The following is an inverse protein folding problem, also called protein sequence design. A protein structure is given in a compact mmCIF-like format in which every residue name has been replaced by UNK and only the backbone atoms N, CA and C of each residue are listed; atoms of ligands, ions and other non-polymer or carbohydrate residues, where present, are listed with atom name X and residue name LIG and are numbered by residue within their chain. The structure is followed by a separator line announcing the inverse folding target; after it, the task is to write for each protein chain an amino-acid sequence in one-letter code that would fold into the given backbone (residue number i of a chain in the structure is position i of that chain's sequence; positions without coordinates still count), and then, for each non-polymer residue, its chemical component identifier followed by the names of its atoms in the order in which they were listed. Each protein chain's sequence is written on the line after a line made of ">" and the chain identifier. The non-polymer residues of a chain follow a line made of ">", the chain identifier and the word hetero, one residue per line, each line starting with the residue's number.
data_IF_468610386927
#
_entry.id   IF_468610386927
#
_cell.length_a   1.000
_cell.length_b   1.000
_cell.length_c   1.000
_cell.angle_alpha   90.00
_cell.angle_beta   90.00
_cell.angle_gamma   90.00
#
_symmetry.space_group_name_H-M   'P 1'
#
loop_
_entity.id
_entity.type
_entity.pdbx_description
1 polymer ?
#
# COMPACT_ATOMS: atom_id res chain seq x y z
N UNK A 1 1.59 -23.03 6.85
CA UNK A 1 2.49 -23.33 6.10
C UNK A 1 1.35 -22.34 4.52
N UNK A 2 2.27 -21.18 4.00
CA UNK A 2 1.32 -20.36 3.13
C UNK A 2 1.38 -20.89 1.48
N UNK A 3 0.37 -21.30 0.97
CA UNK A 3 0.10 -21.85 -0.26
C UNK A 3 -0.78 -20.60 -0.81
N UNK A 4 0.42 -20.09 -1.92
CA UNK A 4 -0.10 -19.28 -2.46
C UNK A 4 -1.60 -19.26 -3.82
N UNK A 5 -2.80 -18.80 -3.76
CA UNK A 5 -3.53 -19.22 -4.33
C UNK A 5 -4.26 -18.53 -5.73
N UNK A 6 -3.92 -19.25 -7.32
CA UNK A 6 -4.35 -18.46 -7.96
C UNK A 6 -6.04 -19.16 -8.74
N UNK A 7 -6.91 -17.66 -8.26
CA UNK A 7 -8.04 -18.16 -8.95
C UNK A 7 -8.03 -18.60 -10.48
N UNK A 8 -8.87 -19.15 -10.48
CA UNK A 8 -9.04 -19.63 -12.16
C UNK A 8 -9.95 -18.67 -12.76
N UNK A 9 -9.67 -17.96 -13.85
CA UNK A 9 -10.48 -17.85 -15.06
C UNK A 9 -11.54 -18.59 -15.78
N UNK A 10 -12.55 -18.19 -15.98
CA UNK A 10 -13.23 -19.25 -16.68
C UNK A 10 -13.54 -20.72 -16.47
N UNK A 11 -13.19 -21.65 -17.49
CA UNK A 11 -13.46 -22.91 -16.86
C UNK A 11 -11.53 -23.86 -16.27
N UNK A 12 -10.53 -22.80 -16.11
CA UNK A 12 -9.35 -23.32 -15.29
C UNK A 12 -10.48 -23.29 -14.03
N UNK A 13 -9.53 -24.33 -13.04
CA UNK A 13 -9.77 -25.03 -11.89
C UNK A 13 -8.74 -23.87 -11.35
N UNK A 14 -9.31 -23.97 -10.07
CA UNK A 14 -8.24 -23.16 -9.09
C UNK A 14 -7.01 -23.73 -9.01
N UNK A 15 -5.87 -23.06 -9.14
CA UNK A 15 -3.98 -23.85 -8.30
C UNK A 15 -3.72 -23.22 -6.88
N UNK A 16 -3.50 -24.27 -6.19
CA UNK A 16 -2.35 -23.99 -4.73
C UNK A 16 -0.77 -24.19 -5.84
N UNK A 17 -0.22 -22.76 -4.98
CA UNK A 17 1.03 -23.17 -5.33
C UNK A 17 2.01 -23.78 -4.18
N UNK A 18 3.16 -24.40 -3.80
CA UNK A 18 3.81 -24.45 -2.75
C UNK A 18 5.13 -23.52 -2.72
N UNK A 19 5.45 -22.75 -1.45
CA UNK A 19 6.65 -21.60 -1.41
C UNK A 19 7.85 -22.80 -1.97
N UNK A 20 7.79 -24.26 -1.76
CA UNK A 20 8.54 -24.76 -2.20
C UNK A 20 8.75 -25.17 -3.75
N UNK A 21 7.57 -25.14 -4.61
CA UNK A 21 7.68 -25.50 -5.92
C UNK A 21 7.79 -24.09 -6.67
N UNK A 22 8.08 -22.66 -5.86
CA UNK A 22 8.53 -21.66 -6.64
C UNK A 22 10.26 -21.98 -7.31
N UNK A 23 10.60 -22.31 -8.11
CA UNK A 23 12.38 -22.35 -8.28
C UNK A 23 13.39 -21.03 -8.74
N UNK A 24 12.84 -20.00 -7.40
CA UNK A 24 13.70 -18.72 -7.56
C UNK A 24 14.69 -17.90 -6.17
N UNK A 25 15.23 -17.35 -6.81
CA UNK A 25 16.00 -16.11 -5.96
C UNK A 25 15.22 -15.66 -4.65
N UNK A 26 14.11 -15.46 -4.41
CA UNK A 26 13.46 -14.96 -3.89
C UNK A 26 12.29 -15.72 -3.04
N UNK A 27 12.99 -17.07 -2.86
CA UNK A 27 11.78 -17.54 -1.83
C UNK A 27 11.08 -16.81 -0.58
N UNK A 28 11.82 -16.44 0.23
CA UNK A 28 11.73 -16.00 1.62
C UNK A 28 11.39 -14.52 1.44
N UNK A 29 11.55 -13.80 0.55
CA UNK A 29 11.08 -12.37 0.16
C UNK A 29 9.67 -12.47 -0.60
N UNK A 30 9.24 -13.37 -1.02
CA UNK A 30 7.74 -13.48 -1.44
C UNK A 30 6.74 -13.72 -1.14
N UNK A 31 7.02 -13.66 0.86
CA UNK A 31 5.94 -13.34 1.26
C UNK A 31 5.72 -11.80 1.75
N UNK A 32 6.89 -11.19 1.64
CA UNK A 32 6.92 -9.36 1.87
C UNK A 32 6.31 -9.16 -0.04
N UNK A 33 7.07 -9.33 -0.91
CA UNK A 33 6.83 -8.63 -2.11
C UNK A 33 5.19 -8.47 -2.62
N UNK A 34 4.57 -10.72 -2.26
CA UNK A 34 3.14 -10.40 -1.87
C UNK A 34 2.66 -9.18 -1.05
N UNK A 35 2.58 -9.29 0.38
CA UNK A 35 1.87 -8.25 1.16
C UNK A 35 2.29 -7.12 0.93
N UNK A 36 2.94 -6.83 0.30
CA UNK A 36 3.77 -5.55 0.03
C UNK A 36 3.11 -4.76 -1.05
N UNK A 37 2.76 -5.51 -2.08
CA UNK A 37 2.13 -5.57 -3.44
C UNK A 37 0.67 -5.37 -3.42
N UNK A 38 0.17 -5.93 -2.50
CA UNK A 38 -1.30 -5.73 -1.90
C UNK A 38 -1.97 -7.08 -2.37
N UNK A 39 -2.06 -7.88 -1.25
CA UNK A 39 -2.78 -9.12 -1.10
C UNK A 39 -4.65 -8.52 -0.63
N UNK A 40 -5.62 -9.88 -0.28
CA UNK A 40 -6.74 -9.58 -0.27
C UNK A 40 -7.15 -8.89 1.05
N UNK A 41 -6.18 -8.68 2.47
CA UNK A 41 -6.10 -8.18 3.20
C UNK A 41 -5.15 -6.95 3.16
N UNK A 42 -4.12 -6.55 2.06
CA UNK A 42 -3.77 -5.41 2.03
C UNK A 42 -3.90 -4.05 0.71
N UNK A 43 -4.30 -3.17 1.45
CA UNK A 43 -4.47 -2.28 0.65
C UNK A 43 -3.32 -2.39 -1.10
N UNK A 44 -3.74 -2.39 -2.29
CA UNK A 44 -3.21 -2.05 -3.66
C UNK A 44 -2.82 -0.89 -4.01
N UNK A 45 -1.59 -0.61 -4.50
CA UNK A 45 -1.44 0.37 -5.08
C UNK A 45 -1.67 1.04 -6.31
N UNK A 46 -2.51 1.73 -6.71
CA UNK A 46 -2.59 2.18 -7.89
C UNK A 46 -2.05 2.11 -8.82
N UNK A 47 -2.45 1.27 -9.75
CA UNK A 47 -1.15 0.69 -10.81
C UNK A 47 0.31 0.47 -10.58
N UNK A 48 0.26 -0.17 -9.48
CA UNK A 48 1.43 -0.61 -9.02
C UNK A 48 1.49 -2.17 -9.41
N UNK A 49 0.97 -3.38 -9.36
CA UNK A 49 0.93 -4.50 -9.29
C UNK A 49 2.16 -5.55 -9.02
N UNK A 50 1.52 -6.54 -8.99
CA UNK A 50 3.20 -7.33 -8.47
C UNK A 50 4.19 -7.67 -9.36
N UNK A 51 4.11 -7.55 -10.32
CA UNK A 51 4.78 -7.63 -11.25
C UNK A 51 5.89 -6.42 -11.52
N UNK A 52 5.71 -4.87 -11.27
CA UNK A 52 6.35 -4.34 -11.31
C UNK A 52 7.17 -4.27 -9.91
N UNK A 53 6.95 -4.69 -8.32
CA UNK A 53 8.13 -5.40 -7.32
C UNK A 53 8.67 -5.98 -7.66
N UNK A 54 8.61 -7.33 -8.53
CA UNK A 54 9.31 -8.48 -9.00
C UNK A 54 10.21 -7.68 -9.97
N UNK A 55 10.11 -7.06 -10.66
CA UNK A 55 11.31 -6.52 -11.81
C UNK A 55 12.09 -5.29 -10.79
N UNK A 56 11.17 -4.77 -9.92
CA UNK A 56 12.38 -3.90 -9.02
C UNK A 56 13.18 -4.25 -8.34
N UNK A 57 13.02 -5.47 -7.67
CA UNK A 57 13.60 -6.74 -6.85
C UNK A 57 14.95 -7.08 -7.82
N UNK A 58 14.37 -7.80 -9.30
CA UNK A 58 15.17 -7.67 -9.63
C UNK A 58 16.49 -7.48 -10.13
N UNK A 59 16.26 -5.71 -10.76
CA UNK A 59 17.00 -4.57 -10.47
C UNK A 59 17.92 -4.19 -9.36
N UNK A 60 17.37 -4.03 -8.09
CA UNK A 60 17.70 -3.46 -7.24
C UNK A 60 18.11 -4.89 -6.06
N UNK A 61 18.91 -5.78 -6.14
CA UNK A 61 19.35 -6.58 -5.26
C UNK A 61 19.29 -6.07 -3.65
N UNK A 62 19.86 -4.89 -3.76
CA UNK A 62 20.02 -3.76 -2.39
C UNK A 62 18.63 -4.18 -1.63
N UNK A 63 17.69 -4.34 -2.26
CA UNK A 63 16.10 -4.03 -1.08
C UNK A 63 15.66 -5.13 -1.17
N UNK A 64 16.59 -6.39 -1.03
CA UNK A 64 15.96 -7.95 -0.49
C UNK A 64 16.71 -7.42 1.20
N UNK A 65 17.99 -6.98 1.48
CA UNK A 65 17.73 -6.41 2.35
C UNK A 65 16.67 -5.89 3.39
N UNK A 66 15.87 -5.20 2.85
CA UNK A 66 14.58 -4.68 2.98
C UNK A 66 14.00 -5.29 3.57
N UNK A 67 13.30 -6.82 2.69
CA UNK A 67 12.45 -7.72 2.85
C UNK A 67 13.25 -8.42 4.26
N UNK A 68 14.17 -8.88 3.86
CA UNK A 68 14.77 -9.13 5.63
C UNK A 68 13.94 -9.21 6.91
N UNK A 69 14.03 -7.75 7.01
CA UNK A 69 13.34 -7.20 8.49
C UNK A 69 11.82 -7.18 8.58
N UNK A 70 11.09 -7.64 7.28
CA UNK A 70 9.73 -8.13 7.75
C UNK A 70 9.66 -9.02 7.62
N UNK A 71 10.90 -10.20 7.49
CA UNK A 71 11.20 -12.21 8.17
C UNK A 71 11.38 -12.05 9.33
N UNK A 72 11.99 -10.86 9.83
CA UNK A 72 12.56 -10.92 11.79
C UNK A 72 11.29 -10.78 12.45
N UNK A 73 11.01 -11.20 12.74
CA UNK A 73 10.06 -11.44 14.18
C UNK A 73 9.89 -10.28 15.17
N UNK A 74 11.65 -9.72 15.60
CA UNK A 74 12.05 -8.83 16.51
C UNK A 74 11.71 -7.30 15.47
N UNK A 75 11.87 -7.10 14.47
CA UNK A 75 12.04 -6.02 14.25
C UNK A 75 11.00 -4.80 14.56
N UNK A 76 11.61 -3.61 15.18
CA UNK A 76 11.11 -2.74 15.59
C UNK A 76 9.90 -1.96 14.63
N UNK A 77 8.75 -1.24 14.72
CA UNK A 77 8.01 -0.56 13.96
C UNK A 77 8.66 0.44 13.22
N UNK A 78 9.81 1.44 13.69
CA UNK A 78 10.73 2.15 12.81
C UNK A 78 11.19 1.33 11.48
N UNK A 79 11.68 0.16 11.95
CA UNK A 79 12.42 -0.30 11.10
C UNK A 79 11.98 -0.84 9.82
N UNK A 80 10.88 -1.27 10.08
CA UNK A 80 9.72 -1.82 9.03
C UNK A 80 9.13 -0.29 8.46
N UNK A 81 8.69 0.32 9.43
CA UNK A 81 8.51 1.85 8.39
C UNK A 81 9.32 2.39 7.37
N UNK A 82 11.23 2.26 7.69
CA UNK A 82 12.12 2.39 7.07
C UNK A 82 12.35 1.54 5.66
N UNK A 83 11.91 0.49 6.11
CA UNK A 83 12.43 -0.84 5.05
C UNK A 83 11.32 -0.89 3.90
N UNK A 84 9.85 -0.63 4.30
CA UNK A 84 8.92 -0.04 3.41
C UNK A 84 8.81 0.90 2.79
N UNK A 85 9.38 2.09 3.38
CA UNK A 85 8.91 3.60 2.58
C UNK A 85 10.32 3.24 1.76
N UNK A 86 11.28 2.84 1.84
CA UNK A 86 12.76 2.89 1.19
C UNK A 86 12.15 1.74 -0.24
N UNK A 87 11.78 0.61 0.27
CA UNK A 87 10.66 -0.01 -1.39
C UNK A 87 9.72 0.65 -2.11
N UNK A 88 8.73 1.43 -1.35
CA UNK A 88 8.15 2.47 -2.01
C UNK A 88 8.95 3.68 -2.45
N UNK A 89 9.65 4.16 -1.93
CA UNK A 89 10.82 5.20 -3.10
C UNK A 89 10.99 4.98 -4.32
N UNK A 90 11.71 3.88 -4.20
CA UNK A 90 12.25 2.85 -5.37
C UNK A 90 10.80 2.42 -6.04
N UNK A 91 10.32 2.01 -6.03
CA UNK A 91 8.73 1.69 -6.66
C UNK A 91 8.45 2.78 -7.84
N UNK A 92 8.04 3.56 -6.96
CA UNK A 92 8.06 5.03 -8.09
C UNK A 92 8.94 5.67 -8.09
N UNK A 93 10.68 5.57 -8.54
CA UNK A 93 11.65 5.85 -9.24
C UNK A 93 12.24 6.85 -8.53
N UNK A 94 12.04 6.73 -7.38
CA UNK A 94 13.31 7.61 -6.20
C UNK A 94 14.35 6.85 -5.85
N UNK A 95 15.31 7.52 -5.28
CA UNK A 95 16.41 7.00 -4.78
C UNK A 95 15.90 7.36 -3.15
N UNK A 96 16.17 5.82 -2.65
CA UNK A 96 15.66 5.50 -1.19
C UNK A 96 17.18 6.29 -0.05
N UNK A 97 18.18 6.40 -0.63
CA UNK A 97 19.42 6.52 -0.03
C UNK A 97 19.20 8.31 0.07
N UNK A 98 18.47 8.71 -0.93
CA UNK A 98 18.77 10.72 -0.81
C UNK A 98 16.97 11.21 -1.04
N UNK A 99 16.10 10.41 -1.27
CA UNK A 99 14.67 10.43 -1.04
C UNK A 99 13.63 10.45 -0.39
N UNK A 100 12.82 10.80 -0.23
CA UNK A 100 11.65 10.67 0.78
C UNK A 100 10.13 10.84 0.10
N UNK A 101 9.32 10.16 0.61
CA UNK A 101 7.90 9.22 -0.51
C UNK A 101 7.38 11.22 -0.39
N UNK A 102 7.63 11.97 0.52
CA UNK A 102 6.84 13.44 0.23
C UNK A 102 7.08 14.55 -0.50
N UNK A 103 8.88 13.92 -0.78
CA UNK A 103 9.37 14.92 -2.25
C UNK A 103 8.96 14.14 -3.15
N UNK A 104 8.86 12.76 -3.01
CA UNK A 104 8.60 12.11 -4.69
C UNK A 104 6.92 12.88 -5.11
N UNK A 105 6.12 12.28 -3.79
CA UNK A 105 4.84 13.04 -4.06
C UNK A 105 4.54 14.30 -4.59
N UNK A 106 5.28 15.68 -4.05
CA UNK A 106 5.07 16.78 -4.36
C UNK A 106 5.88 16.89 -6.07
N UNK A 107 7.31 16.43 -6.44
CA UNK A 107 7.31 16.56 -7.68
C UNK A 107 6.71 15.82 -8.70
N UNK A 108 5.98 14.94 -7.96
CA UNK A 108 4.95 14.07 -9.15
C UNK A 108 4.16 14.70 -9.46
N UNK A 109 3.30 14.96 -8.60
CA UNK A 109 2.07 16.32 -8.23
C UNK A 109 2.43 17.31 -9.44
N UNK A 110 3.69 17.88 -8.82
CA UNK A 110 3.55 19.49 -9.95
C UNK A 110 3.62 18.89 -11.29
N UNK A 111 4.23 17.74 -11.58
CA UNK A 111 4.60 17.13 -12.73
C UNK A 111 3.29 17.14 -13.51
N UNK A 112 2.57 16.21 -12.43
CA UNK A 112 1.03 16.14 -13.07
C UNK A 112 0.42 17.04 -12.98
N UNK A 113 -0.05 18.47 -12.11
CA UNK A 113 -0.63 19.39 -12.78
C UNK A 113 -0.34 20.57 -13.81
N UNK A 114 0.95 19.89 -14.36
CA UNK A 114 0.92 20.53 -15.89
C UNK A 114 0.35 20.17 -16.85
N UNK A 115 -0.31 18.87 -16.26
CA UNK A 115 -0.74 17.92 -17.63
C UNK A 115 -1.87 19.02 -18.11
N UNK A 116 -2.69 18.89 -18.88
CA UNK A 116 -3.95 18.74 -19.23
C UNK A 116 -5.22 18.13 -18.63
N UNK A 117 -4.87 16.83 -18.50
CA UNK A 117 -5.83 15.64 -17.85
C UNK A 117 -4.14 14.89 -17.38
N UNK A 118 -4.44 14.22 -16.19
CA UNK A 118 -3.83 13.62 -15.03
C UNK A 118 -4.50 12.96 -14.02
N UNK A 119 -4.32 11.79 -13.53
CA UNK A 119 -4.99 10.96 -12.71
C UNK A 119 -4.18 11.03 -11.59
N UNK A 120 -4.85 11.15 -10.55
CA UNK A 120 -4.32 11.54 -8.71
C UNK A 120 -3.93 10.55 -8.33
N UNK A 121 -4.87 9.25 -8.45
CA UNK A 121 -4.53 7.92 -8.00
C UNK A 121 -3.03 7.42 -8.68
N UNK A 122 -2.33 7.65 -9.49
CA UNK A 122 -1.24 7.61 -9.80
C UNK A 122 0.10 8.44 -9.40
N UNK A 123 -0.24 9.03 -8.56
CA UNK A 123 0.59 9.65 -7.38
C UNK A 123 0.97 8.47 -6.75
N UNK A 124 2.83 8.56 -5.71
CA UNK A 124 3.33 7.90 -4.40
C UNK A 124 1.68 7.98 -3.53
N UNK A 125 2.00 7.31 -2.38
CA UNK A 125 0.71 7.24 -1.13
C UNK A 125 2.01 8.45 -0.64
N UNK A 126 1.54 9.80 -0.06
CA UNK A 126 2.13 9.78 0.91
C UNK A 126 2.63 9.04 2.37
N UNK A 127 3.75 9.89 3.11
CA UNK A 127 4.49 9.07 3.85
C UNK A 127 3.50 8.37 4.87
N UNK A 128 2.59 9.16 5.47
CA UNK A 128 1.87 8.18 6.37
C UNK A 128 0.96 7.66 6.09
N UNK A 129 0.52 7.26 4.72
CA UNK A 129 -0.40 6.62 4.04
C UNK A 129 0.35 5.36 3.81
N UNK A 130 1.76 5.21 3.34
CA UNK A 130 3.18 4.39 3.44
C UNK A 130 3.42 3.92 4.39
N UNK A 131 3.57 4.55 5.30
CA UNK A 131 3.89 4.15 7.00
C UNK A 131 2.53 2.78 7.42
N UNK A 132 1.63 3.27 7.07
CA UNK A 132 0.41 2.37 7.53
C UNK A 132 0.09 0.96 6.79
N UNK A 133 0.18 1.34 5.66
CA UNK A 133 0.51 0.11 4.26
C UNK A 133 1.54 -0.80 5.00
N UNK A 134 2.85 -0.29 4.85
CA UNK A 134 3.61 -1.33 5.31
C UNK A 134 3.46 -1.94 7.20
N UNK A 135 3.57 -0.76 7.93
CA UNK A 135 2.74 -1.79 9.26
C UNK A 135 1.83 -3.21 9.09
N UNK A 136 0.84 -2.89 8.38
CA UNK A 136 -0.13 -4.09 7.73
C UNK A 136 0.52 -4.71 7.04
N UNK A 137 1.47 -4.43 6.17
CA UNK A 137 1.96 -5.66 5.44
C UNK A 137 2.75 -6.45 6.21
N UNK A 138 3.85 -5.86 7.26
CA UNK A 138 4.65 -6.51 7.85
C UNK A 138 3.72 -7.39 9.14
N UNK A 139 2.44 -6.84 9.95
CA UNK A 139 1.70 -7.65 10.46
C UNK A 139 1.27 -9.15 9.59
N UNK A 140 0.63 -8.91 8.86
CA UNK A 140 0.46 -10.46 7.82
C UNK A 140 1.84 -10.85 7.60
N UNK A 141 2.64 -10.07 7.02
CA UNK A 141 4.04 -11.71 6.82
C UNK A 141 3.83 -12.40 8.02
N UNK A 142 4.09 -11.57 9.23
CA UNK A 142 4.05 -12.10 10.76
C UNK A 142 3.39 -13.08 10.82
N UNK A 143 2.02 -12.40 10.69
CA UNK A 143 0.74 -13.65 10.61
C UNK A 143 0.79 -15.59 9.68
N UNK A 144 1.47 -14.76 8.64
CA UNK A 144 1.34 -16.19 8.12
C UNK A 144 3.39 -17.01 8.37
N UNK A 145 3.96 -16.37 9.12
CA UNK A 145 4.92 -17.11 10.09
C UNK A 145 4.53 -17.51 10.82
N UNK A 146 3.30 -17.33 11.79
CA UNK A 146 2.88 -17.88 12.83
C UNK A 146 3.34 -17.13 14.00
N UNK A 147 3.46 -16.16 13.48
CA UNK A 147 4.07 -15.19 14.85
C UNK A 147 2.96 -14.26 15.32
N UNK A 148 2.37 -14.05 16.33
CA UNK A 148 1.44 -13.40 17.01
C UNK A 148 1.92 -11.89 17.08
N UNK A 149 1.13 -10.77 16.87
CA UNK A 149 1.55 -9.64 16.87
C UNK A 149 -0.20 -8.89 16.91
N UNK A 150 -0.18 -7.92 17.97
CA UNK A 150 -1.13 -7.17 18.05
C UNK A 150 -1.42 -5.91 16.96
N UNK A 151 -3.20 -6.33 15.58
CA UNK A 151 -2.84 -5.40 15.31
C UNK A 151 -3.51 -4.02 15.66
N UNK A 152 -3.61 -4.06 16.32
CA UNK A 152 -3.80 -2.04 16.97
C UNK A 152 -2.30 -1.71 16.91
N UNK A 153 -1.68 -1.90 16.75
CA UNK A 153 -0.04 -1.31 17.02
C UNK A 153 0.53 -1.74 15.47
N UNK A 154 -0.46 -2.29 14.78
CA UNK A 154 0.23 -2.54 13.41
C UNK A 154 -0.44 -1.82 12.33
N UNK A 155 -1.52 -0.77 12.33
CA UNK A 155 -2.19 -0.12 11.17
C UNK A 155 -3.48 -0.52 11.57
N UNK A 156 -3.88 -1.29 12.27
CA UNK A 156 -5.47 -1.69 12.20
C UNK A 156 -6.13 -1.29 13.13
N UNK A 157 -7.48 -0.63 13.12
CA UNK A 157 -8.29 -0.23 14.46
C UNK A 157 -9.11 -1.54 14.37
N UNK A 158 -9.89 -1.25 16.13
CA UNK A 158 -10.85 -2.48 15.97
C UNK A 158 -12.33 -0.99 16.10
N UNK A 159 -13.21 -2.13 15.60
CA UNK A 159 -14.56 -1.36 15.58
C UNK A 159 -15.61 -2.68 16.55
N UNK A 160 -16.94 -2.49 16.59
CA UNK A 160 -17.71 -3.26 17.12
C UNK A 160 -18.00 -4.51 16.54
N UNK A 161 -17.99 -5.12 15.49
CA UNK A 161 -18.26 -5.98 14.85
C UNK A 161 -16.21 -6.45 13.88
N UNK A 162 -15.74 -6.07 13.69
CA UNK A 162 -14.43 -6.02 13.49
C UNK A 162 -12.86 -5.61 13.43
N UNK A 163 -11.93 -6.05 12.69
CA UNK A 163 -10.98 -5.10 12.61
C UNK A 163 -10.69 -4.11 10.93
N UNK A 164 -10.41 -2.78 11.09
CA UNK A 164 -10.33 -1.93 9.87
C UNK A 164 -9.08 -1.45 9.29
N UNK A 165 -8.58 -1.21 8.46
CA UNK A 165 -7.36 -0.50 8.29
C UNK A 165 -7.57 1.00 8.64
N UNK A 166 -6.58 1.19 10.01
CA UNK A 166 -6.41 2.76 10.16
C UNK A 166 -6.03 3.38 8.84
N UNK A 167 -7.06 4.67 8.75
CA UNK A 167 -7.03 5.80 7.96
C UNK A 167 -5.92 6.62 8.10
N UNK A 168 -5.44 7.32 7.09
CA UNK A 168 -4.19 8.58 7.39
C UNK A 168 -5.10 9.64 8.04
N UNK A 169 -4.55 10.22 9.45
CA UNK A 169 -5.19 11.60 10.12
C UNK A 169 -4.47 12.92 9.18
N UNK A 170 -3.38 12.60 8.69
CA UNK A 170 -3.11 13.84 8.22
C UNK A 170 -3.51 13.79 6.63
N UNK A 171 -3.82 15.42 6.57
CA UNK A 171 -4.38 15.76 5.00
C UNK A 171 -3.18 15.60 4.16
N UNK A 172 -3.68 14.87 2.78
CA UNK A 172 -3.05 14.13 1.90
C UNK A 172 -2.78 15.72 0.86
N UNK A 173 -2.80 17.00 1.11
CA UNK A 173 -2.14 17.62 0.65
C UNK A 173 -2.25 19.35 1.30
N UNK A 174 -1.28 19.96 1.23
CA UNK A 174 -1.10 21.30 1.93
C UNK A 174 -2.26 21.83 1.41
N UNK A 175 -2.67 23.14 1.97
CA UNK A 175 -3.86 24.15 1.46
C UNK A 175 -3.56 24.51 0.45
N UNK A 176 -1.87 25.32 0.06
CA UNK A 176 -1.83 25.81 -1.29
C UNK A 176 -1.95 24.78 -2.59
N UNK A 177 -2.17 23.59 -2.26
CA UNK A 177 -2.52 22.36 -3.00
C UNK A 177 -3.80 22.06 -3.62
N UNK A 178 -4.52 22.27 -2.77
CA UNK A 178 -5.76 22.70 -2.45
C UNK A 178 -6.47 23.61 -3.78
N UNK A 179 -5.84 24.65 -3.43
CA UNK A 179 -6.10 26.04 -4.36
C UNK A 179 -6.01 25.43 -5.93
N UNK A 180 -4.83 24.83 -6.39
CA UNK A 180 -4.81 24.52 -7.58
C UNK A 180 -5.47 23.45 -8.01
N UNK A 181 -6.24 22.74 -7.06
CA UNK A 181 -7.56 21.89 -8.00
C UNK A 181 -8.96 22.77 -8.23
N UNK A 182 -9.05 23.95 -8.22
CA UNK A 182 -9.86 24.42 -8.92
C UNK A 182 -10.83 23.36 -10.07
N UNK A 183 -12.24 22.53 -9.61
CA UNK A 183 -13.14 21.90 -10.37
C UNK A 183 -14.19 23.15 -11.39
N UNK A 184 -14.30 22.47 -12.22
CA UNK A 184 -14.61 23.11 -13.02
C UNK A 184 -16.35 22.85 -12.94
N UNK A 185 -16.92 21.99 -12.19
CA UNK A 185 -18.07 21.79 -11.65
C UNK A 185 -19.30 22.43 -11.58
N UNK A 186 -20.46 22.07 -12.57
CA UNK A 186 -21.53 23.01 -11.96
C UNK A 186 -22.25 22.34 -11.25
N UNK A 187 -22.24 22.57 -10.25
CA UNK A 187 -23.03 22.28 -8.67
C UNK A 187 -24.64 21.86 -8.90
N UNK A 188 -24.96 20.81 -8.00
CA UNK A 188 -26.08 20.17 -7.94
C UNK A 188 -25.55 19.30 -6.22
N UNK A 189 -25.83 19.31 -5.34
CA UNK A 189 -27.09 20.47 -4.66
C UNK A 189 -26.46 20.07 -3.00
N UNK A 190 -26.91 21.45 -2.34
CA UNK A 190 -26.63 21.24 -0.45
C UNK A 190 -26.29 20.21 0.32
N UNK A 191 -25.55 20.63 1.23
CA UNK A 191 -25.71 20.75 2.61
C UNK A 191 -24.89 22.02 3.08
N UNK A 192 -24.32 22.77 4.44
CA UNK A 192 -23.85 23.84 4.61
C UNK A 192 -22.75 23.99 4.83
N UNK A 193 -22.36 25.28 4.37
CA UNK A 193 -20.66 25.90 5.26
C UNK A 193 -19.85 25.18 5.34
N UNK A 194 -18.91 24.96 4.47
CA UNK A 194 -17.62 24.54 4.46
C UNK A 194 -17.20 23.69 3.20
N UNK A 195 -17.51 22.94 2.68
CA UNK A 195 -17.65 21.64 1.67
C UNK A 195 -16.99 22.62 0.20
N UNK A 196 -15.71 22.72 -0.19
CA UNK A 196 -15.26 22.67 -1.49
C UNK A 196 -14.34 21.84 -2.01
N UNK A 197 -13.90 20.75 -0.91
CA UNK A 197 -12.49 20.22 -1.41
C UNK A 197 -12.93 18.72 -0.96
N UNK A 198 -14.67 17.97 -0.90
CA UNK A 198 -14.42 16.43 -0.92
C UNK A 198 -14.82 16.07 -1.66
N UNK A 199 -14.41 15.92 -2.91
CA UNK A 199 -14.80 14.86 -3.63
C UNK A 199 -13.11 14.31 -4.91
N UNK A 200 -12.19 15.10 -4.50
CA UNK A 200 -10.73 14.55 -5.40
C UNK A 200 -10.01 13.96 -4.34
N UNK A 201 -9.95 14.00 -2.74
CA UNK A 201 -9.24 13.90 -2.20
C UNK A 201 -9.88 12.66 -1.78
N UNK A 202 -10.98 11.95 -1.44
CA UNK A 202 -11.66 11.15 -1.08
C UNK A 202 -11.27 10.24 -2.03
N UNK A 203 -11.34 10.35 -3.19
CA UNK A 203 -11.35 9.00 -4.35
C UNK A 203 -9.83 8.71 -3.87
N UNK A 204 -8.26 9.51 -4.07
CA UNK A 204 -7.23 9.45 -3.66
C UNK A 204 -7.04 8.17 -2.40
N UNK A 205 -8.29 8.39 -1.35
CA UNK A 205 -8.08 7.46 -0.13
C UNK A 205 -9.00 6.28 -0.70
N UNK A 206 -10.13 6.28 -1.55
CA UNK A 206 -10.65 5.56 -2.01
C UNK A 206 -9.64 4.32 -2.95
N UNK A 207 -9.00 4.57 -3.35
CA UNK A 207 -7.95 3.56 -4.03
C UNK A 207 -7.02 2.75 -3.28
N UNK A 208 -6.86 2.67 -2.10
CA UNK A 208 -6.06 2.22 -0.70
C UNK A 208 -8.00 1.46 -0.12
N UNK A 209 -8.92 1.52 -0.19
CA UNK A 209 -9.88 1.15 0.33
C UNK A 209 -10.80 0.41 -1.03
N UNK A 210 -10.41 -0.87 -1.41
CA UNK A 210 -11.19 -1.50 -2.12
C UNK A 210 -10.64 -2.94 -1.75
N UNK A 211 -11.51 -3.61 -0.85
CA UNK A 211 -11.86 -4.56 -0.46
C UNK A 211 -10.93 -5.38 0.72
N UNK A 212 -11.33 -5.08 2.18
CA UNK A 212 -10.73 -5.92 3.20
C UNK A 212 -12.20 -6.32 4.05
N UNK A 213 -12.88 -6.86 3.69
CA UNK A 213 -13.90 -7.57 4.31
C UNK A 213 -13.32 -8.57 5.60
N UNK A 214 -12.67 -8.59 6.57
CA UNK A 214 -12.13 -10.04 6.84
C UNK A 214 -13.81 -10.43 7.48
N UNK A 215 -14.18 -11.35 7.01
CA UNK A 215 -14.83 -12.48 7.44
C UNK A 215 -14.26 -13.45 8.39
N UNK A 216 -13.99 -13.51 9.81
CA UNK A 216 -13.60 -14.80 10.46
C UNK A 216 -14.40 -15.74 10.31
N UNK A 217 -13.79 -16.89 9.72
CA UNK A 217 -14.32 -18.18 9.74
C UNK A 217 -13.43 -19.05 10.48
N UNK A 218 -13.61 -19.07 11.72
CA UNK A 218 -13.42 -20.25 12.66
C UNK A 218 -13.31 -21.77 11.92
N UNK A 219 -11.47 -21.88 12.07
CA UNK A 219 -11.70 -23.61 12.05
C UNK A 219 -10.98 -23.88 13.03
#
# INVERSE_FOLDING_TARGET
>A
MFFPQKCGRGKTPDSYYSTTSFNHKFSNELLFIYAISGCDITSALFGQGINKFISLFLKHEELLNRAATFLNPQATTEQVIEAGGNVLVALYGGDPATQNLDELWYHSFVKAAAKTKFNLARLPPTTDAAQLHTMRSYHHVQTWLGNEKDPLKWGWMHTPSSLFPKKSEKDSATESLLQCISCTCKARMHVDAGTQVCIVLYYANIALDSLAKIQCQSF
#
